data_IF_883206362112
#
_entry.id   IF_883206362112
#
_cell.length_a   1.000
_cell.length_b   1.000
_cell.length_c   1.000
_cell.angle_alpha   90.00
_cell.angle_beta   90.00
_cell.angle_gamma   90.00
#
_symmetry.space_group_name_H-M   'P 1'
#
loop_
_entity.id
_entity.type
_entity.pdbx_description
1 polymer ?
#
# COMPACT_ATOMS: atom_id res chain seq x y z
N UNK A 1 -36.18 21.09 57.56
CA UNK A 1 -35.55 21.15 55.63
C UNK A 1 -33.90 21.34 55.88
N UNK A 2 -33.24 21.65 56.81
CA UNK A 2 -32.21 21.56 56.47
C UNK A 2 -30.87 19.95 56.68
N UNK A 3 -32.14 19.48 57.35
CA UNK A 3 -31.56 17.37 57.56
C UNK A 3 -31.59 17.36 56.23
N UNK A 4 -32.74 17.55 55.41
CA UNK A 4 -32.99 16.85 54.35
C UNK A 4 -31.77 17.05 52.80
N UNK A 5 -31.57 18.49 53.12
CA UNK A 5 -30.79 19.09 52.04
C UNK A 5 -29.08 18.53 52.55
N UNK A 6 -28.65 18.08 53.54
CA UNK A 6 -27.65 17.26 53.86
C UNK A 6 -27.82 16.17 53.69
N UNK A 7 -28.82 15.41 53.91
CA UNK A 7 -28.67 13.67 53.03
C UNK A 7 -28.91 14.17 51.46
N UNK A 8 -29.25 14.95 51.03
CA UNK A 8 -29.14 15.00 49.58
C UNK A 8 -28.03 15.40 49.12
N UNK A 9 -26.99 16.23 49.44
CA UNK A 9 -25.57 16.82 49.41
C UNK A 9 -24.73 15.66 49.63
N UNK A 10 -24.99 14.88 50.83
CA UNK A 10 -24.02 13.44 50.68
C UNK A 10 -24.35 12.40 49.76
N UNK A 11 -25.80 12.06 49.55
CA UNK A 11 -25.92 11.30 48.65
C UNK A 11 -25.41 11.85 46.93
N UNK A 12 -25.27 13.00 46.60
CA UNK A 12 -24.77 13.53 45.46
C UNK A 12 -23.33 13.15 45.47
N UNK A 13 -22.65 13.69 46.89
CA UNK A 13 -21.46 13.52 46.80
C UNK A 13 -20.52 11.76 46.48
N UNK A 14 -21.60 11.65 47.24
CA UNK A 14 -21.25 9.79 47.44
C UNK A 14 -21.76 8.97 46.05
N UNK A 15 -22.74 9.78 45.14
CA UNK A 15 -23.17 9.10 43.59
C UNK A 15 -21.87 9.60 42.99
N UNK A 16 -21.62 10.86 43.40
CA UNK A 16 -20.62 11.55 42.07
C UNK A 16 -19.12 10.81 42.52
N UNK A 17 -18.91 10.63 43.31
CA UNK A 17 -17.19 9.27 43.99
C UNK A 17 -17.20 8.04 43.37
N UNK A 18 -18.45 7.51 43.37
CA UNK A 18 -18.75 6.30 42.67
C UNK A 18 -18.66 6.33 41.13
N UNK A 19 -19.18 7.41 40.72
CA UNK A 19 -19.29 7.51 39.24
C UNK A 19 -17.51 7.86 38.47
N UNK A 20 -17.08 8.80 39.73
CA UNK A 20 -15.67 8.28 39.85
C UNK A 20 -14.18 7.53 39.18
N UNK A 21 -14.72 6.99 40.66
CA UNK A 21 -13.82 5.50 40.72
C UNK A 21 -14.74 4.68 39.60
N UNK A 22 -15.74 4.52 39.71
CA UNK A 22 -15.61 3.63 37.92
C UNK A 22 -15.16 3.90 36.75
N UNK A 23 -15.41 5.23 36.33
CA UNK A 23 -14.63 5.99 35.26
C UNK A 23 -13.22 5.60 35.35
N UNK A 24 -12.43 5.88 36.55
CA UNK A 24 -10.95 5.84 36.38
C UNK A 24 -10.53 4.13 36.28
N UNK A 25 -11.78 3.34 36.90
CA UNK A 25 -11.31 2.09 36.62
C UNK A 25 -11.29 1.37 35.76
N UNK A 26 -12.48 1.94 35.01
CA UNK A 26 -12.74 1.53 33.29
C UNK A 26 -11.62 1.93 32.43
N UNK A 27 -10.80 3.03 32.48
CA UNK A 27 -9.58 3.82 31.71
C UNK A 27 -8.65 2.76 32.13
N UNK A 28 -8.32 2.49 33.74
CA UNK A 28 -7.21 1.61 33.67
C UNK A 28 -6.97 0.03 33.20
N UNK A 29 -8.28 -0.34 33.65
CA UNK A 29 -8.63 -1.68 32.89
C UNK A 29 -8.57 -1.73 30.84
N UNK A 30 -8.92 -0.30 30.23
CA UNK A 30 -8.31 -0.76 29.11
C UNK A 30 -7.28 -0.22 28.41
N UNK A 31 -6.51 0.09 29.82
CA UNK A 31 -4.82 0.25 29.76
C UNK A 31 -4.02 -0.78 29.62
N UNK A 32 -4.75 -1.36 30.92
CA UNK A 32 -4.26 -2.69 31.32
C UNK A 32 -4.34 -3.86 29.68
N UNK A 33 -5.39 -3.77 29.23
CA UNK A 33 -5.79 -4.23 28.03
C UNK A 33 -4.64 -4.44 26.80
N UNK A 34 -4.91 -2.85 26.86
CA UNK A 34 -3.59 -2.36 25.71
C UNK A 34 -2.03 -2.71 26.34
N UNK A 35 -2.32 -2.44 27.06
CA UNK A 35 -0.25 -2.89 27.57
C UNK A 35 -0.71 -4.70 27.59
N UNK A 36 -1.12 -5.75 27.73
CA UNK A 36 -1.43 -6.66 27.91
C UNK A 36 -1.28 -7.39 26.23
N UNK A 37 -2.44 -6.40 25.41
CA UNK A 37 -2.40 -7.01 23.95
C UNK A 37 -1.05 -6.74 23.41
N UNK A 38 -0.35 -5.30 23.43
CA UNK A 38 1.15 -5.12 23.07
C UNK A 38 2.01 -5.91 24.00
N UNK A 39 2.43 -6.67 25.29
CA UNK A 39 2.97 -7.36 25.81
C UNK A 39 2.88 -9.20 24.97
N UNK A 40 1.73 -9.37 24.54
CA UNK A 40 1.43 -10.84 23.70
C UNK A 40 1.83 -10.72 22.11
N UNK A 41 1.51 -8.93 21.55
CA UNK A 41 2.31 -9.05 20.31
C UNK A 41 3.36 -9.15 20.59
N UNK A 42 4.18 -8.67 21.46
CA UNK A 42 5.51 -8.99 21.61
C UNK A 42 6.25 -9.88 21.38
N UNK A 43 5.39 -11.28 21.55
CA UNK A 43 6.22 -13.00 21.38
C UNK A 43 5.67 -13.44 20.46
N UNK A 44 4.92 -13.18 18.97
CA UNK A 44 4.21 -13.66 18.06
C UNK A 44 5.68 -13.47 17.48
N UNK A 45 5.12 -14.45 16.24
CA UNK A 45 6.20 -13.95 14.78
C UNK A 45 5.59 -13.15 14.18
N UNK A 46 6.24 -12.34 13.34
CA UNK A 46 5.30 -11.20 12.29
C UNK A 46 3.90 -11.77 11.42
N UNK A 47 4.14 -13.06 10.83
CA UNK A 47 3.41 -13.74 10.31
C UNK A 47 2.46 -14.06 11.51
N UNK A 48 2.51 -14.69 12.65
CA UNK A 48 1.40 -14.74 13.48
C UNK A 48 0.59 -13.50 13.70
N UNK A 49 1.38 -12.41 13.87
CA UNK A 49 1.06 -10.92 14.07
C UNK A 49 -0.27 -10.72 13.26
N UNK A 50 0.07 -10.56 11.91
CA UNK A 50 -1.04 -10.84 10.40
C UNK A 50 -1.32 -11.44 11.01
N UNK A 51 -1.49 -12.83 10.73
CA UNK A 51 -2.43 -14.01 10.63
C UNK A 51 -3.23 -13.81 11.66
N UNK A 52 -3.33 -13.56 13.00
CA UNK A 52 -4.28 -13.11 14.25
C UNK A 52 -5.20 -12.09 13.98
N UNK A 53 -4.39 -11.02 13.34
CA UNK A 53 -4.92 -9.77 13.02
C UNK A 53 -6.26 -9.98 11.92
N UNK A 54 -6.46 -10.54 11.01
CA UNK A 54 -7.08 -10.70 10.17
C UNK A 54 -8.71 -10.70 10.37
N UNK A 55 -9.45 -9.82 9.60
CA UNK A 55 -10.69 -9.75 10.18
C UNK A 55 -11.85 -10.44 9.13
N UNK A 56 -12.69 -10.62 10.11
CA UNK A 56 -13.59 -11.47 8.90
C UNK A 56 -14.29 -11.38 7.63
N UNK A 57 -13.82 -9.82 7.15
CA UNK A 57 -13.68 -9.66 5.82
C UNK A 57 -12.22 -10.25 5.00
N UNK A 58 -11.70 -10.76 5.40
CA UNK A 58 -10.07 -10.78 5.17
C UNK A 58 -9.22 -9.62 4.79
N UNK A 59 -9.78 -8.66 5.42
CA UNK A 59 -8.73 -7.68 5.65
C UNK A 59 -7.94 -7.34 6.78
N UNK A 60 -6.68 -6.40 6.76
CA UNK A 60 -6.27 -5.77 8.11
C UNK A 60 -7.10 -4.69 8.80
N UNK A 61 -7.07 -4.66 10.02
CA UNK A 61 -7.81 -3.34 10.51
C UNK A 61 -7.01 -2.19 10.03
N UNK A 62 -7.57 -0.61 9.55
CA UNK A 62 -7.15 0.41 9.07
C UNK A 62 -6.14 0.81 9.85
N UNK A 63 -6.11 0.45 11.27
CA UNK A 63 -4.98 0.91 11.81
C UNK A 63 -3.85 -0.05 12.20
N UNK A 64 -3.99 -1.26 11.21
CA UNK A 64 -2.57 -2.21 11.73
C UNK A 64 -1.49 -1.88 11.36
N UNK A 65 -0.17 -1.83 12.22
CA UNK A 65 0.95 -1.56 11.71
C UNK A 65 1.76 -2.47 12.31
N UNK A 66 2.98 -2.42 11.86
CA UNK A 66 4.20 -3.67 12.08
C UNK A 66 4.69 -3.28 13.43
N UNK A 67 5.14 -3.58 14.81
CA UNK A 67 6.21 -3.15 15.23
C UNK A 67 7.63 -2.47 15.02
N UNK A 68 7.99 -1.39 14.99
CA UNK A 68 9.08 -0.66 14.33
C UNK A 68 10.12 -0.81 15.02
N UNK A 69 11.18 -1.13 14.15
CA UNK A 69 12.51 -1.39 13.81
C UNK A 69 13.49 -0.51 14.86
N UNK A 70 12.68 0.62 15.14
CA UNK A 70 13.37 0.85 16.60
C UNK A 70 12.36 2.05 16.81
N UNK A 71 12.06 1.48 18.78
CA UNK A 71 10.75 2.41 19.32
C UNK A 71 11.35 3.70 19.70
N UNK A 72 12.42 4.07 19.55
CA UNK A 72 13.00 5.70 19.61
C UNK A 72 12.98 5.80 18.40
N UNK A 73 12.66 5.58 16.87
CA UNK A 73 12.91 6.29 16.02
C UNK A 73 11.55 7.08 15.52
N UNK A 74 11.51 7.82 14.02
CA UNK A 74 10.21 8.14 13.71
C UNK A 74 10.01 6.94 12.96
N UNK A 75 8.51 6.47 13.22
CA UNK A 75 8.04 5.41 12.30
C UNK A 75 7.67 5.80 11.44
N UNK A 76 8.28 4.71 10.42
CA UNK A 76 7.33 4.80 8.86
C UNK A 76 6.41 3.86 8.89
N UNK A 77 5.74 4.56 7.95
CA UNK A 77 4.33 3.39 7.80
C UNK A 77 4.87 1.90 6.72
N UNK A 78 3.81 1.35 6.80
CA UNK A 78 4.35 0.24 6.22
C UNK A 78 4.50 0.09 5.22
N UNK A 79 6.01 -0.74 4.11
CA UNK A 79 6.44 -0.44 3.06
C UNK A 79 6.67 1.27 2.75
N UNK A 80 6.31 2.07 3.03
CA UNK A 80 7.13 3.66 2.67
C UNK A 80 8.57 3.79 2.62
N UNK A 81 9.39 2.75 3.36
CA UNK A 81 10.82 2.99 3.25
C UNK A 81 11.14 2.30 1.75
N UNK A 82 10.53 1.51 1.51
CA UNK A 82 10.97 0.81 -0.41
C UNK A 82 10.15 1.48 -0.87
N UNK A 83 9.04 2.58 -1.02
CA UNK A 83 8.27 2.95 -1.74
C UNK A 83 9.43 4.33 -1.64
N UNK A 84 10.23 4.90 -1.00
CA UNK A 84 10.99 6.03 -1.04
C UNK A 84 12.16 6.14 -1.85
N UNK A 85 12.50 4.39 -1.85
CA UNK A 85 13.61 4.01 -2.43
C UNK A 85 13.28 3.55 -4.10
N UNK A 86 11.91 3.12 -4.16
CA UNK A 86 11.80 2.93 -5.30
C UNK A 86 11.98 4.34 -6.42
N UNK A 87 10.98 5.07 -5.85
CA UNK A 87 10.29 6.21 -6.20
C UNK A 87 11.52 7.31 -6.29
N UNK A 88 12.30 7.64 -5.16
CA UNK A 88 13.01 9.15 -4.96
C UNK A 88 14.39 9.01 -5.00
N UNK A 89 15.52 7.31 -4.93
CA UNK A 89 16.64 7.24 -5.30
C UNK A 89 16.79 6.99 -6.60
N UNK A 90 18.49 7.38 -7.06
CA UNK A 90 18.68 7.11 -8.32
C UNK A 90 19.40 5.21 -7.84
N UNK A 91 18.85 4.14 -8.16
CA UNK A 91 18.59 2.98 -7.68
C UNK A 91 19.72 1.98 -7.69
N UNK A 92 21.07 2.82 -7.50
CA UNK A 92 22.52 1.75 -6.94
C UNK A 92 21.82 1.22 -5.95
N UNK A 93 22.45 0.18 -6.72
CA UNK A 93 21.86 -1.35 -5.79
C UNK A 93 23.30 -1.47 -4.60
N UNK A 94 23.45 -1.60 -3.38
CA UNK A 94 23.98 -1.63 -2.08
C UNK A 94 25.09 -3.18 -2.20
N UNK A 95 26.04 -2.95 -1.73
CA UNK A 95 27.08 -3.85 -1.32
C UNK A 95 25.90 -5.63 -0.55
N UNK A 96 25.73 -6.22 -1.83
CA UNK A 96 25.54 -7.71 -1.21
C UNK A 96 26.58 -8.86 -0.56
N UNK A 97 27.65 -9.05 -0.16
CA UNK A 97 28.40 -9.09 0.37
C UNK A 97 28.46 -9.93 1.35
N UNK A 98 27.56 -9.21 2.12
CA UNK A 98 27.25 -9.69 3.56
C UNK A 98 26.19 -10.70 3.66
N UNK A 99 25.19 -11.07 2.49
CA UNK A 99 24.12 -11.38 2.12
C UNK A 99 24.57 -13.19 1.15
N UNK A 100 25.61 -12.26 0.51
CA UNK A 100 26.36 -13.82 -0.08
C UNK A 100 26.94 -14.49 1.01
N UNK A 101 27.38 -14.19 2.08
CA UNK A 101 27.86 -15.08 3.02
C UNK A 101 26.78 -15.79 3.97
N UNK A 102 25.70 -15.47 3.69
CA UNK A 102 24.19 -15.90 4.62
C UNK A 102 24.14 -16.92 3.83
N UNK A 103 23.99 -16.43 2.29
CA UNK A 103 23.38 -17.57 1.19
C UNK A 103 24.10 -18.99 1.16
N UNK A 104 25.14 -18.52 1.56
CA UNK A 104 26.39 -20.06 2.03
C UNK A 104 26.23 -20.68 2.85
N UNK A 105 25.87 -19.65 3.96
CA UNK A 105 25.97 -20.28 5.12
C UNK A 105 24.13 -21.06 5.16
N UNK A 106 23.53 -21.27 4.70
CA UNK A 106 22.18 -21.35 4.51
C UNK A 106 22.02 -22.76 3.36
N UNK A 107 23.48 -22.34 2.47
CA UNK A 107 23.86 -23.59 1.27
C UNK A 107 24.20 -24.61 2.32
N UNK A 108 25.01 -24.54 3.37
CA UNK A 108 25.88 -25.39 4.04
C UNK A 108 25.05 -26.26 4.68
N UNK A 109 23.42 -25.84 5.34
CA UNK A 109 22.93 -25.97 6.65
C UNK A 109 23.04 -25.55 7.67
N UNK A 110 23.63 -24.40 7.73
CA UNK A 110 23.88 -23.69 9.03
C UNK A 110 22.69 -23.02 9.20
N UNK A 111 21.92 -22.75 9.15
CA UNK A 111 20.36 -22.48 9.26
C UNK A 111 20.24 -21.43 10.62
N UNK A 112 20.87 -22.07 11.87
CA UNK A 112 21.07 -21.29 13.16
C UNK A 112 22.06 -19.49 13.02
N UNK A 113 22.87 -20.14 12.11
CA UNK A 113 24.58 -19.25 12.24
C UNK A 113 23.30 -18.30 11.23
N UNK A 114 23.11 -18.57 9.97
CA UNK A 114 22.59 -17.45 8.80
C UNK A 114 21.67 -16.68 9.64
N UNK A 115 20.12 -17.37 10.44
CA UNK A 115 19.56 -16.47 10.94
C UNK A 115 20.18 -15.48 12.06
N UNK A 116 21.24 -15.78 12.78
CA UNK A 116 21.45 -15.30 13.32
C UNK A 116 22.17 -14.04 13.15
N UNK A 117 23.04 -14.18 11.98
CA UNK A 117 23.45 -13.27 10.84
C UNK A 117 22.95 -11.88 10.18
N UNK A 118 21.42 -13.13 9.99
CA UNK A 118 20.58 -12.29 9.31
C UNK A 118 19.99 -11.16 9.97
N UNK A 119 19.69 -11.19 11.41
CA UNK A 119 18.71 -10.81 12.56
C UNK A 119 19.99 -9.40 13.02
N UNK A 120 21.14 -9.77 12.91
CA UNK A 120 21.79 -8.64 13.10
C UNK A 120 22.48 -7.36 12.21
N UNK A 121 22.56 -8.38 11.07
CA UNK A 121 22.33 -7.52 9.94
C UNK A 121 22.10 -5.98 9.69
N UNK A 122 22.24 -4.59 9.65
CA UNK A 122 21.64 -3.77 9.06
C UNK A 122 21.69 -3.27 7.62
N UNK A 123 20.66 -3.87 7.31
CA UNK A 123 20.25 -4.23 5.68
C UNK A 123 18.88 -3.40 5.52
N UNK A 124 18.58 -3.07 4.14
CA UNK A 124 16.98 -2.88 3.25
C UNK A 124 17.44 -3.94 2.34
N UNK A 125 16.39 -5.10 2.15
CA UNK A 125 15.96 -5.67 1.00
C UNK A 125 16.17 -4.91 -0.24
N UNK A 126 15.25 -4.02 -0.37
CA UNK A 126 14.78 -2.93 -1.54
C UNK A 126 16.17 -2.80 -2.41
N UNK A 127 17.18 -2.25 -1.78
CA UNK A 127 18.20 -1.78 -2.05
C UNK A 127 19.51 -2.99 -2.23
N UNK A 128 18.98 -4.36 -2.45
CA UNK A 128 19.58 -5.18 -2.90
C UNK A 128 19.40 -6.53 -3.54
N UNK A 129 18.04 -6.38 -3.49
CA UNK A 129 17.00 -7.49 -4.16
C UNK A 129 17.61 -8.03 -5.47
N UNK A 130 17.90 -7.15 -6.39
CA UNK A 130 18.51 -7.33 -7.58
C UNK A 130 19.59 -8.25 -7.99
N UNK A 131 20.25 -7.40 -6.92
CA UNK A 131 21.79 -8.13 -7.18
C UNK A 131 22.17 -9.19 -6.44
N UNK A 132 21.33 -9.27 -5.64
CA UNK A 132 21.41 -10.39 -4.58
C UNK A 132 20.58 -11.79 -5.41
N UNK A 133 19.48 -11.63 -6.21
CA UNK A 133 18.70 -12.75 -6.42
C UNK A 133 19.71 -13.46 -7.81
N UNK A 134 19.69 -11.82 -8.95
CA UNK A 134 21.01 -11.95 -9.88
C UNK A 134 22.07 -13.16 -9.32
N UNK A 135 22.65 -12.77 -8.54
CA UNK A 135 24.19 -13.39 -8.36
C UNK A 135 23.66 -15.41 -8.03
N UNK A 136 22.65 -15.57 -7.31
CA UNK A 136 21.93 -16.55 -6.74
C UNK A 136 22.00 -17.58 -7.84
N UNK A 137 20.98 -16.93 -9.08
CA UNK A 137 20.74 -17.10 -10.29
C UNK A 137 22.15 -18.03 -11.04
N UNK A 138 22.77 -16.65 -11.13
CA UNK A 138 24.66 -17.07 -11.48
C UNK A 138 25.25 -18.31 -11.27
N UNK A 139 24.98 -18.29 -9.39
CA UNK A 139 26.10 -18.99 -8.89
C UNK A 139 25.41 -20.54 -7.98
N UNK A 140 24.13 -20.77 -9.08
CA UNK A 140 23.41 -22.13 -8.47
C UNK A 140 24.09 -23.08 -8.53
N UNK A 141 24.90 -23.62 -9.18
CA UNK A 141 25.47 -24.65 -9.33
C UNK A 141 26.44 -25.06 -7.63
N UNK A 142 26.56 -23.63 -7.47
CA UNK A 142 27.54 -23.92 -6.02
C UNK A 142 26.78 -23.92 -4.86
N UNK A 143 25.47 -23.58 -5.02
CA UNK A 143 24.43 -22.69 -3.98
C UNK A 143 23.31 -24.21 -3.63
N UNK A 144 23.40 -25.02 -2.41
CA UNK A 144 22.01 -26.13 -2.38
C UNK A 144 20.93 -25.08 -2.45
N UNK A 145 19.80 -25.03 -3.90
CA UNK A 145 18.80 -24.37 -3.58
C UNK A 145 17.50 -24.98 -2.61
N UNK A 146 17.71 -26.34 -2.18
CA UNK A 146 16.71 -27.19 -1.42
C UNK A 146 17.10 -26.93 -0.11
N UNK A 147 18.35 -26.77 0.09
CA UNK A 147 18.45 -25.45 1.34
C UNK A 147 18.16 -24.03 1.77
N UNK A 148 17.81 -23.36 0.86
CA UNK A 148 17.51 -22.34 0.32
C UNK A 148 15.87 -22.07 0.39
N UNK A 149 15.41 -23.40 0.00
CA UNK A 149 14.12 -22.88 0.24
C UNK A 149 13.32 -23.51 0.75
N UNK A 150 14.01 -24.36 2.42
CA UNK A 150 13.67 -25.03 2.72
C UNK A 150 14.22 -23.51 4.09
N UNK A 151 15.18 -22.75 4.31
CA UNK A 151 15.34 -22.26 5.38
C UNK A 151 14.41 -20.41 5.10
N UNK A 152 13.99 -20.65 3.93
CA UNK A 152 13.10 -19.15 3.46
C UNK A 152 11.30 -19.61 3.70
N UNK A 153 11.40 -20.64 3.35
CA UNK A 153 9.86 -21.28 3.76
C UNK A 153 9.83 -21.66 4.98
N UNK A 154 10.46 -22.09 6.02
CA UNK A 154 10.11 -21.78 7.43
C UNK A 154 10.20 -20.81 8.00
N UNK A 155 11.20 -19.84 7.70
CA UNK A 155 11.83 -18.35 8.09
C UNK A 155 10.65 -17.29 8.34
N UNK A 156 9.50 -17.81 7.27
CA UNK A 156 8.38 -17.06 6.81
C UNK A 156 7.21 -16.57 7.73
N UNK A 157 7.84 -17.62 9.07
CA UNK A 157 6.66 -17.86 9.54
C UNK A 157 6.94 -17.93 11.21
N UNK A 158 8.64 -17.61 11.01
CA UNK A 158 8.89 -17.78 12.74
C UNK A 158 9.81 -16.42 13.08
N UNK A 159 10.00 -15.63 12.42
CA UNK A 159 10.81 -14.63 12.48
C UNK A 159 10.44 -13.39 12.50
N UNK A 160 11.47 -12.37 13.93
CA UNK A 160 9.99 -11.00 13.99
C UNK A 160 10.98 -10.07 13.26
N UNK A 161 11.80 -9.96 12.15
CA UNK A 161 12.62 -9.51 11.49
C UNK A 161 12.21 -9.10 10.55
N UNK A 162 11.53 -7.96 10.21
CA UNK A 162 10.83 -7.63 8.78
C UNK A 162 11.90 -7.47 7.49
N UNK A 163 13.33 -7.44 7.69
CA UNK A 163 13.89 -7.88 6.85
C UNK A 163 14.45 -8.91 6.52
N UNK A 164 14.49 -10.27 7.41
CA UNK A 164 14.23 -11.38 7.16
C UNK A 164 13.34 -11.78 6.23
N UNK A 165 12.32 -11.58 6.04
CA UNK A 165 10.68 -11.75 6.06
C UNK A 165 10.77 -11.30 4.27
N UNK A 166 11.25 -9.84 3.86
CA UNK A 166 11.70 -9.73 2.60
C UNK A 166 13.14 -10.10 2.28
N UNK A 167 13.68 -11.00 2.75
CA UNK A 167 14.65 -11.98 2.03
C UNK A 167 14.42 -13.23 1.76
N UNK A 168 13.87 -13.60 2.47
CA UNK A 168 12.57 -14.81 2.56
C UNK A 168 12.12 -15.10 1.14
N UNK A 169 11.01 -14.11 1.01
CA UNK A 169 10.32 -14.03 -0.13
C UNK A 169 10.96 -13.64 -1.22
N UNK A 170 11.81 -13.08 -1.25
CA UNK A 170 12.91 -12.40 -2.58
C UNK A 170 13.54 -13.53 -3.21
N UNK A 171 13.86 -14.76 -1.97
CA UNK A 171 14.66 -16.16 -2.52
C UNK A 171 13.60 -17.00 -3.11
N UNK A 172 12.25 -17.24 -2.50
CA UNK A 172 11.23 -17.55 -3.28
C UNK A 172 10.60 -17.07 -4.22
N UNK A 173 11.32 -16.05 -4.33
CA UNK A 173 10.07 -15.49 -6.08
C UNK A 173 11.13 -16.01 -7.23
N UNK A 174 12.57 -16.75 -7.22
CA UNK A 174 13.37 -17.67 -7.88
C UNK A 174 13.33 -18.95 -7.40
N UNK A 175 12.39 -19.54 -7.03
CA UNK A 175 12.67 -21.03 -6.10
C UNK A 175 11.10 -21.72 -7.23
N UNK A 176 10.66 -21.77 -7.82
CA UNK A 176 9.54 -22.12 -8.44
C UNK A 176 8.67 -22.86 -7.47
N UNK A 177 7.69 -21.52 -6.42
CA UNK A 177 7.34 -22.23 -5.52
C UNK A 177 5.44 -22.27 -5.95
N UNK A 178 5.30 -22.05 -7.53
CA UNK A 178 4.25 -21.65 -7.60
C UNK A 178 3.00 -22.90 -7.37
N UNK A 179 3.25 -24.54 -7.41
CA UNK A 179 2.70 -25.59 -7.16
C UNK A 179 2.70 -25.98 -5.67
N UNK A 180 3.70 -25.32 -4.55
CA UNK A 180 3.39 -25.90 -3.23
C UNK A 180 2.10 -24.49 -2.53
N UNK A 181 1.03 -25.53 -2.71
CA UNK A 181 0.07 -24.80 -1.88
C UNK A 181 0.44 -23.92 -0.27
N UNK A 182 1.43 -25.02 0.49
CA UNK A 182 1.48 -24.69 1.80
C UNK A 182 2.39 -22.79 1.65
N UNK A 183 3.40 -23.17 1.08
CA UNK A 183 4.48 -21.75 0.60
C UNK A 183 3.22 -20.62 0.43
N UNK A 184 2.26 -20.67 -0.88
CA UNK A 184 1.61 -20.29 -1.32
C UNK A 184 0.48 -19.39 -0.48
N UNK A 185 0.01 -20.00 0.05
CA UNK A 185 -0.59 -19.57 1.49
C UNK A 185 -0.24 -18.39 2.41
N UNK A 186 0.92 -18.91 2.81
CA UNK A 186 1.85 -18.09 4.09
C UNK A 186 1.98 -16.60 2.86
N UNK A 187 2.41 -16.78 1.80
CA UNK A 187 2.72 -15.45 0.78
C UNK A 187 1.44 -14.72 0.71
N UNK A 188 0.37 -15.20 0.68
CA UNK A 188 -0.82 -14.73 0.26
C UNK A 188 -1.02 -13.87 2.13
N UNK A 189 -1.50 -14.21 3.08
CA UNK A 189 -1.48 -13.74 4.43
C UNK A 189 -0.43 -12.35 4.56
N UNK A 190 0.82 -12.85 4.27
CA UNK A 190 1.76 -11.84 4.18
C UNK A 190 1.86 -10.58 3.18
N UNK A 191 0.76 -10.76 1.94
CA UNK A 191 0.31 -9.99 1.30
C UNK A 191 -0.55 -8.67 1.38
N UNK A 192 -1.36 -8.58 2.61
CA UNK A 192 -2.08 -8.31 2.98
C UNK A 192 -1.52 -7.19 4.21
N UNK A 193 -0.04 -7.22 4.38
CA UNK A 193 0.58 -6.00 5.04
C UNK A 193 1.16 -5.35 4.07
N UNK A 194 1.04 -3.88 3.76
CA UNK A 194 1.63 -3.34 2.59
C UNK A 194 3.46 -3.18 2.93
N UNK A 195 3.73 -3.48 4.14
CA UNK A 195 5.35 -3.97 4.17
C UNK A 195 5.78 -5.33 3.08
N UNK A 196 5.14 -6.36 2.93
CA UNK A 196 5.23 -7.60 2.19
C UNK A 196 4.61 -7.37 0.88
N UNK A 197 3.45 -6.74 0.90
CA UNK A 197 3.00 -7.03 -0.42
C UNK A 197 3.99 -6.80 -1.39
N UNK A 198 5.11 -5.66 -1.99
CA UNK A 198 5.78 -5.77 -3.13
C UNK A 198 6.45 -6.88 -3.10
N UNK A 199 6.72 -8.13 -2.23
CA UNK A 199 7.61 -8.87 -2.50
C UNK A 199 6.61 -10.50 -2.58
N UNK A 200 5.53 -10.18 -2.63
CA UNK A 200 4.86 -11.46 -2.22
C UNK A 200 4.54 -11.36 -4.05
N UNK A 201 4.19 -9.96 -4.51
CA UNK A 201 3.79 -9.37 -6.25
C UNK A 201 4.92 -10.54 -6.47
N UNK A 202 5.90 -10.15 -6.42
CA UNK A 202 7.38 -10.85 -7.41
C UNK A 202 6.97 -12.58 -7.10
N UNK A 203 5.94 -12.93 -6.77
CA UNK A 203 5.80 -14.81 -6.54
C UNK A 203 4.82 -14.78 -7.07
N UNK A 204 3.56 -13.53 -6.96
CA UNK A 204 2.45 -13.73 -7.26
C UNK A 204 2.32 -14.00 -8.88
N UNK A 205 3.39 -12.65 -9.56
CA UNK A 205 3.42 -12.95 -11.02
C UNK A 205 3.92 -14.44 -11.90
N UNK A 206 3.86 -15.59 -10.85
CA UNK A 206 4.37 -16.20 -11.57
C UNK A 206 3.41 -17.60 -11.45
N UNK A 207 2.15 -17.33 -10.49
CA UNK A 207 1.13 -18.41 -10.53
C UNK A 207 0.18 -18.48 -11.65
N UNK A 208 -0.53 -19.54 -12.25
CA UNK A 208 -1.61 -20.06 -13.03
C UNK A 208 -3.11 -18.94 -13.09
N UNK A 209 -3.15 -18.61 -11.66
CA UNK A 209 -4.31 -17.58 -11.35
C UNK A 209 -3.43 -16.35 -11.03
N UNK A 210 -2.33 -15.72 -11.49
CA UNK A 210 -1.60 -14.59 -11.04
C UNK A 210 -2.42 -13.48 -11.00
N UNK A 211 -3.58 -13.13 -12.53
CA UNK A 211 -3.90 -11.96 -12.19
C UNK A 211 -5.16 -11.44 -10.95
N UNK A 212 -5.66 -12.80 -10.71
CA UNK A 212 -6.93 -13.00 -10.08
C UNK A 212 -6.54 -12.87 -8.23
N UNK A 213 -5.54 -13.35 -8.26
CA UNK A 213 -4.64 -13.39 -6.96
C UNK A 213 -4.27 -11.88 -6.67
N UNK A 214 -4.22 -11.11 -7.46
CA UNK A 214 -3.20 -9.72 -7.59
C UNK A 214 -4.46 -8.79 -7.35
N UNK A 215 -5.62 -9.07 -8.01
CA UNK A 215 -6.83 -8.11 -8.09
C UNK A 215 -7.37 -8.32 -6.88
N UNK A 216 -7.07 -9.37 -5.95
CA UNK A 216 -7.75 -9.94 -4.62
C UNK A 216 -6.76 -9.50 -3.57
N UNK A 217 -5.75 -9.41 -3.92
CA UNK A 217 -4.34 -8.55 -2.70
C UNK A 217 -4.92 -6.75 -2.58
N UNK A 218 -4.99 -6.08 -4.08
CA UNK A 218 -5.03 -5.20 -4.28
C UNK A 218 -6.35 -4.69 -3.51
N UNK A 219 -7.22 -5.24 -3.67
CA UNK A 219 -8.46 -5.25 -3.05
C UNK A 219 -8.46 -5.08 -1.79
N UNK A 220 -7.67 -5.75 -1.37
CA UNK A 220 -7.60 -5.47 0.41
C UNK A 220 -6.58 -4.18 1.28
N UNK A 221 -5.23 -4.19 0.51
CA UNK A 221 -4.46 -3.22 0.82
C UNK A 221 -4.35 -2.22 0.35
N UNK A 222 -4.29 -0.90 1.12
CA UNK A 222 -4.62 0.99 1.33
C UNK A 222 -3.54 1.94 0.89
N UNK A 223 -1.78 1.04 1.38
CA UNK A 223 -1.03 2.00 1.23
C UNK A 223 -0.10 1.71 0.92
N UNK A 224 1.12 1.47 0.63
CA UNK A 224 2.58 1.18 -0.56
C UNK A 224 2.09 -0.08 -1.32
N UNK A 225 1.01 -1.31 -0.42
CA UNK A 225 0.77 -2.01 -1.08
C UNK A 225 -0.24 -2.16 -2.10
N UNK A 226 -1.28 -0.94 -1.83
CA UNK A 226 -2.08 -0.60 -3.23
C UNK A 226 -1.39 -0.06 -4.60
N UNK A 227 -0.30 0.65 -4.21
CA UNK A 227 0.55 1.98 -4.97
C UNK A 227 1.53 0.24 -5.80
N UNK A 228 1.88 -0.04 -5.18
CA UNK A 228 2.53 -1.59 -5.79
C UNK A 228 1.84 -2.77 -6.62
N UNK A 229 0.47 -2.93 -5.84
CA UNK A 229 -0.26 -4.07 -6.54
C UNK A 229 -0.87 -3.35 -7.97
N UNK A 230 -0.95 -2.11 -8.37
CA UNK A 230 -1.80 -1.09 -9.32
C UNK A 230 -0.95 -1.66 -10.32
N UNK A 231 0.20 -1.42 -10.55
CA UNK A 231 1.31 -1.75 -11.33
C UNK A 231 1.58 -3.31 -11.68
N UNK A 232 0.73 -4.02 -10.95
CA UNK A 232 0.77 -5.42 -11.05
C UNK A 232 -0.26 -6.14 -12.00
N UNK A 233 -1.44 -5.51 -12.11
CA UNK A 233 -2.64 -5.84 -12.02
C UNK A 233 -3.20 -5.43 -13.45
N UNK A 234 -3.52 -6.48 -14.16
CA UNK A 234 -3.95 -6.27 -15.69
C UNK A 234 -5.25 -6.43 -16.09
N UNK A 235 -5.20 -5.43 -17.28
CA UNK A 235 -7.16 -5.18 -16.94
C UNK A 235 -7.57 -6.35 -18.21
N UNK A 236 -8.08 -7.67 -17.54
CA UNK A 236 -8.46 -8.56 -18.48
C UNK A 236 -9.46 -8.76 -18.64
N UNK A 237 -10.60 -7.90 -17.90
CA UNK A 237 -11.97 -7.83 -18.30
C UNK A 237 -12.41 -6.45 -17.56
N UNK A 238 -13.99 -5.75 -17.78
CA UNK A 238 -14.26 -4.70 -17.64
C UNK A 238 -14.56 -4.38 -16.16
N UNK A 239 -14.95 -5.55 -15.29
CA UNK A 239 -14.99 -5.68 -13.69
C UNK A 239 -13.83 -5.12 -13.07
N UNK A 240 -12.16 -5.44 -14.10
CA UNK A 240 -10.70 -4.49 -13.32
C UNK A 240 -11.08 -3.61 -13.94
N UNK A 241 -11.56 -3.06 -15.27
CA UNK A 241 -11.44 -2.06 -15.50
C UNK A 241 -12.27 -0.72 -15.08
N UNK A 242 -13.38 -1.39 -14.41
CA UNK A 242 -14.52 -0.17 -13.66
C UNK A 242 -13.77 0.13 -12.47
N UNK A 243 -13.28 -1.45 -11.57
CA UNK A 243 -12.50 -1.13 -10.22
C UNK A 243 -11.74 -0.03 -9.87
N UNK A 244 -10.80 -0.48 -11.24
CA UNK A 244 -9.30 0.80 -11.07
C UNK A 244 -9.87 1.89 -11.43
N UNK A 245 -10.92 2.05 -12.30
CA UNK A 245 -11.33 3.68 -12.17
C UNK A 245 -12.17 4.14 -10.55
N UNK A 246 -12.81 2.98 -9.94
CA UNK A 246 -13.85 3.24 -9.01
C UNK A 246 -12.59 3.53 -7.99
N UNK A 247 -11.41 2.63 -7.51
CA UNK A 247 -11.00 2.11 -6.43
C UNK A 247 -9.60 2.25 -6.95
N UNK A 248 -8.63 2.13 -7.98
CA UNK A 248 -7.42 2.21 -7.77
C UNK A 248 -6.93 3.24 -8.00
N UNK A 249 -6.88 4.41 -8.17
CA UNK A 249 -6.28 5.37 -7.65
C UNK A 249 -6.54 5.94 -5.93
N UNK A 250 -7.52 4.97 -5.25
CA UNK A 250 -7.52 5.48 -3.61
C UNK A 250 -6.76 4.85 -3.42
N UNK A 251 -5.68 5.30 -2.26
CA UNK A 251 -4.58 4.95 -1.33
C UNK A 251 -4.15 6.22 -0.03
N UNK A 252 -3.81 5.42 0.86
CA UNK A 252 -3.41 5.95 2.22
C UNK A 252 -2.15 6.90 2.21
N UNK A 253 -1.49 6.73 0.65
CA UNK A 253 0.01 7.42 0.91
C UNK A 253 -0.11 8.90 -0.40
N UNK A 254 -0.26 8.64 -1.25
CA UNK A 254 -1.05 10.11 -2.32
C UNK A 254 -1.66 9.76 -3.08
N UNK A 255 -2.19 9.81 -3.59
CA UNK A 255 -3.37 9.16 -4.79
C UNK A 255 -2.27 9.52 -6.49
N UNK A 256 -1.55 10.25 -6.51
CA UNK A 256 -0.64 10.65 -7.33
C UNK A 256 0.32 9.00 -7.82
N UNK A 257 0.43 8.69 -6.93
CA UNK A 257 1.46 7.42 -7.38
C UNK A 257 1.25 6.44 -8.34
N UNK A 258 -0.36 6.28 -8.09
CA UNK A 258 -1.17 5.57 -8.74
C UNK A 258 -1.45 5.83 -9.99
N UNK A 259 -2.30 7.54 -10.01
CA UNK A 259 -2.82 7.88 -11.05
C UNK A 259 -2.57 8.02 -12.42
N UNK A 260 -1.32 7.96 -12.64
CA UNK A 260 -0.82 7.37 -14.05
C UNK A 260 -1.09 6.06 -14.45
N UNK A 261 -1.25 5.20 -14.05
CA UNK A 261 -1.08 3.58 -14.26
C UNK A 261 -2.17 3.84 -14.31
N UNK A 262 -3.17 3.98 -13.55
CA UNK A 262 -4.72 3.60 -13.93
C UNK A 262 -4.90 4.34 -14.35
N UNK A 263 -4.59 5.50 -15.36
CA UNK A 263 -5.07 6.38 -16.36
C UNK A 263 -5.05 5.57 -17.52
N UNK A 264 -3.65 5.15 -17.73
CA UNK A 264 -2.97 4.35 -18.67
C UNK A 264 -3.89 3.02 -19.06
N UNK A 265 -3.94 2.04 -17.42
CA UNK A 265 -4.41 0.69 -18.04
C UNK A 265 -5.80 0.60 -18.44
N UNK A 266 -6.65 1.73 -17.89
CA UNK A 266 -8.19 1.41 -18.12
C UNK A 266 -8.60 2.58 -19.78
N UNK A 267 -7.54 2.42 -20.22
CA UNK A 267 -7.64 3.97 -21.31
C UNK A 267 -8.63 4.72 -20.92
N UNK A 268 -8.30 5.98 -19.82
CA UNK A 268 -9.05 6.71 -19.34
C UNK A 268 -10.05 7.97 -20.85
N UNK A 269 -9.18 8.16 -22.02
CA UNK A 269 -9.29 8.21 -22.93
C UNK A 269 -10.71 7.86 -23.70
N UNK A 270 -10.62 6.67 -23.69
CA UNK A 270 -11.56 5.57 -24.31
C UNK A 270 -13.13 5.87 -23.72
N UNK A 271 -12.72 5.67 -22.31
CA UNK A 271 -13.91 5.72 -21.15
C UNK A 271 -14.63 7.22 -21.35
N UNK A 272 -14.05 8.12 -21.78
CA UNK A 272 -14.19 9.24 -21.85
C UNK A 272 -15.03 9.91 -23.42
N UNK A 273 -14.65 9.11 -24.17
CA UNK A 273 -15.42 8.86 -25.48
C UNK A 273 -16.97 7.85 -25.56
N UNK A 274 -17.00 7.38 -24.53
CA UNK A 274 -18.62 6.83 -24.40
C UNK A 274 -19.29 7.77 -23.45
N UNK A 275 -20.54 7.71 -24.93
CA UNK A 275 -21.49 8.27 -25.26
C UNK A 275 -22.48 8.46 -23.54
N UNK A 276 -22.64 7.89 -22.65
CA UNK A 276 -23.63 7.27 -22.00
C UNK A 276 -22.45 7.25 -20.77
N UNK A 277 -21.92 8.73 -19.79
CA UNK A 277 -21.10 8.49 -18.48
C UNK A 277 -21.81 8.92 -17.55
N UNK A 278 -22.19 8.32 -16.71
CA UNK A 278 -23.18 8.83 -15.45
C UNK A 278 -22.37 9.57 -14.48
N UNK A 279 -23.14 10.67 -13.98
CA UNK A 279 -22.41 11.57 -12.82
C UNK A 279 -21.47 11.13 -11.81
N UNK A 280 -22.06 9.35 -11.49
CA UNK A 280 -21.17 8.93 -10.39
C UNK A 280 -19.83 8.26 -10.74
N UNK A 281 -19.83 8.39 -11.97
CA UNK A 281 -18.39 7.60 -13.55
C UNK A 281 -18.02 8.53 -13.64
N UNK A 282 -18.49 10.00 -13.45
CA UNK A 282 -17.75 11.21 -14.25
C UNK A 282 -16.93 11.99 -12.60
N UNK A 283 -17.41 11.56 -11.37
CA UNK A 283 -16.91 11.81 -10.14
C UNK A 283 -15.41 11.10 -10.20
N UNK A 284 -15.98 9.85 -10.36
CA UNK A 284 -14.32 8.73 -9.85
C UNK A 284 -13.41 9.30 -11.09
N UNK A 285 -14.11 9.63 -12.43
CA UNK A 285 -13.31 10.12 -13.88
C UNK A 285 -12.39 11.59 -13.19
N UNK A 286 -12.86 12.39 -12.61
CA UNK A 286 -12.74 13.76 -12.09
C UNK A 286 -11.53 13.18 -10.59
N UNK A 287 -11.82 12.51 -9.96
CA UNK A 287 -10.97 12.12 -8.64
C UNK A 287 -9.45 11.50 -9.31
N UNK A 288 -9.71 10.65 -10.44
CA UNK A 288 -8.36 10.12 -11.13
C UNK A 288 -7.87 11.48 -11.86
N UNK A 289 -8.14 12.36 -12.46
CA UNK A 289 -7.91 13.55 -13.22
C UNK A 289 -7.30 14.59 -12.41
N UNK A 290 -7.60 14.93 -11.12
CA UNK A 290 -7.28 15.48 -9.88
C UNK A 290 -5.71 14.87 -9.47
N UNK A 291 -5.65 13.49 -9.09
CA UNK A 291 -4.52 12.86 -8.48
C UNK A 291 -3.39 13.01 -10.00
N UNK A 292 -4.02 12.76 -11.57
CA UNK A 292 -3.12 12.99 -12.18
C UNK A 292 -2.36 14.27 -12.50
N UNK A 293 -3.39 15.28 -12.49
CA UNK A 293 -2.41 17.20 -12.31
C UNK A 293 -1.65 17.08 -11.13
N UNK A 294 -1.98 16.03 -10.05
CA UNK A 294 -0.86 16.33 -8.69
C UNK A 294 0.39 15.88 -9.36
N UNK A 295 1.54 16.80 -9.51
CA UNK A 295 3.11 16.03 -9.72
C UNK A 295 3.87 16.31 -8.49
N UNK A 296 3.39 17.00 -7.26
CA UNK A 296 3.86 17.69 -6.41
C UNK A 296 4.97 16.44 -5.93
N UNK A 297 5.15 14.47 -6.02
CA UNK A 297 5.62 14.02 -5.61
C UNK A 297 6.54 12.91 -6.96
N UNK A 298 5.37 12.80 -7.87
CA UNK A 298 6.09 11.59 -9.14
C UNK A 298 5.31 12.64 -10.04
N UNK A 299 5.56 12.43 -11.60
CA UNK A 299 5.41 12.40 -12.49
C UNK A 299 3.94 11.80 -12.87
N UNK A 300 3.22 12.88 -13.66
CA UNK A 300 1.86 12.49 -14.02
C UNK A 300 1.10 12.78 -15.32
N UNK A 301 0.16 13.84 -15.78
CA UNK A 301 -0.16 14.30 -16.63
C UNK A 301 1.13 14.77 -18.27
N UNK A 302 2.42 15.20 -17.13
CA UNK A 302 3.31 15.93 -17.65
C UNK A 302 3.72 14.50 -19.23
N UNK A 303 3.64 13.23 -18.33
CA UNK A 303 4.14 11.98 -19.22
C UNK A 303 3.26 11.48 -20.16
N UNK A 304 1.88 11.75 -20.52
CA UNK A 304 1.30 11.39 -21.51
C UNK A 304 1.20 12.25 -22.49
N UNK A 305 1.56 11.44 -23.96
CA UNK A 305 1.55 11.63 -24.91
C UNK A 305 0.34 12.77 -25.26
N UNK A 306 -1.05 11.99 -24.86
CA UNK A 306 -2.46 12.34 -25.18
C UNK A 306 -2.62 13.16 -24.46
N UNK A 307 -2.00 14.02 -23.57
CA UNK A 307 -2.31 14.66 -22.24
C UNK A 307 -3.59 15.76 -23.08
N UNK A 308 -3.26 16.30 -24.00
CA UNK A 308 -4.12 17.42 -24.84
C UNK A 308 -5.56 16.50 -24.95
N UNK A 309 -5.32 15.45 -25.69
CA UNK A 309 -6.71 14.74 -25.83
C UNK A 309 -7.29 14.23 -24.74
N UNK A 310 -6.62 14.06 -23.68
CA UNK A 310 -7.35 13.64 -22.29
C UNK A 310 -8.01 15.07 -21.74
N UNK A 311 -7.19 16.18 -21.80
CA UNK A 311 -7.92 17.60 -21.01
C UNK A 311 -8.97 17.79 -22.17
N UNK A 312 -9.08 17.68 -23.31
CA UNK A 312 -9.93 18.03 -24.70
C UNK A 312 -11.09 17.27 -24.10
N UNK A 313 -11.53 15.98 -24.16
CA UNK A 313 -12.36 15.44 -24.02
C UNK A 313 -13.11 15.35 -22.32
N UNK A 314 -12.20 15.20 -21.17
CA UNK A 314 -12.11 15.36 -19.81
C UNK A 314 -13.20 16.93 -19.76
N UNK A 315 -13.09 18.09 -20.71
CA UNK A 315 -13.84 19.35 -21.19
C UNK A 315 -14.56 18.99 -21.45
N UNK A 316 -14.82 18.24 -22.39
CA UNK A 316 -15.83 18.12 -22.78
C UNK A 316 -17.57 17.26 -22.18
N UNK A 317 -16.85 16.67 -21.40
CA UNK A 317 -18.23 16.20 -20.58
C UNK A 317 -17.97 16.72 -19.41
N UNK A 318 -17.09 17.56 -18.91
CA UNK A 318 -17.32 18.55 -17.34
C UNK A 318 -18.48 19.76 -18.08
N UNK A 319 -18.75 19.98 -19.33
CA UNK A 319 -19.62 21.11 -19.32
C UNK A 319 -21.00 20.74 -19.21
N UNK A 320 -21.01 19.17 -19.11
CA UNK A 320 -23.17 18.56 -18.50
C UNK A 320 -22.96 18.08 -17.39
N UNK A 321 -21.53 17.58 -17.32
CA UNK A 321 -21.58 16.31 -16.04
C UNK A 321 -21.19 16.93 -14.98
N UNK A 322 -20.45 17.45 -14.79
CA UNK A 322 -19.75 18.59 -13.59
C UNK A 322 -20.53 18.93 -12.62
N UNK A 323 -21.22 18.60 -11.45
CA UNK A 323 -21.83 18.60 -10.14
C UNK A 323 -21.36 18.71 -9.15
N UNK A 324 -19.96 18.56 -9.03
CA UNK A 324 -19.41 18.29 -7.27
C UNK A 324 -18.57 19.66 -6.85
N UNK A 325 -18.08 19.79 -6.32
CA UNK A 325 -16.75 20.25 -5.58
C UNK A 325 -15.89 20.08 -6.64
N UNK A 326 -15.19 19.02 -6.60
CA UNK A 326 -14.10 17.71 -7.18
C UNK A 326 -14.04 18.34 -8.36
N UNK A 327 -15.23 18.46 -9.37
CA UNK A 327 -15.44 18.21 -11.11
C UNK A 327 -14.67 19.58 -11.00
N UNK A 328 -15.00 20.97 -10.39
CA UNK A 328 -14.73 22.50 -10.67
C UNK A 328 -12.98 22.27 -9.90
N UNK A 329 -12.85 21.88 -9.21
CA UNK A 329 -11.40 21.72 -8.84
C UNK A 329 -10.32 21.46 -9.93
N UNK A 330 -10.61 20.40 -10.65
CA UNK A 330 -10.52 19.60 -11.47
C UNK A 330 -10.44 20.71 -12.98
N UNK A 331 -11.54 21.49 -13.17
CA UNK A 331 -11.53 22.25 -14.20
C UNK A 331 -10.68 23.66 -13.93
N UNK A 332 -10.93 23.84 -12.02
CA UNK A 332 -9.37 24.65 -12.04
C UNK A 332 -7.80 23.94 -12.01
N UNK A 333 -7.50 23.44 -12.06
CA UNK A 333 -6.11 22.63 -11.55
C UNK A 333 -6.21 22.34 -13.65
N UNK A 334 -6.56 21.64 -14.48
CA UNK A 334 -6.86 21.49 -15.88
C UNK A 334 -6.35 23.35 -16.46
N UNK A 335 -6.79 24.37 -15.88
CA UNK A 335 -6.95 26.03 -16.38
C UNK A 335 -5.65 26.24 -16.03
N UNK A 336 -5.33 25.92 -14.57
CA UNK A 336 -3.36 26.19 -13.91
C UNK A 336 -2.58 25.39 -15.24
N UNK A 337 -2.95 24.42 -15.16
CA UNK A 337 -2.00 23.55 -15.65
C UNK A 337 -1.22 23.97 -17.43
N UNK A 338 -2.71 24.18 -17.80
CA UNK A 338 -2.77 24.97 -19.12
C UNK A 338 -1.98 26.19 -19.24
N UNK A 339 -1.95 26.93 -17.66
CA UNK A 339 -1.59 28.23 -18.05
C UNK A 339 -0.06 28.16 -17.70
N UNK A 340 0.29 27.45 -17.08
CA UNK A 340 1.73 27.16 -16.80
C UNK A 340 2.71 26.62 -17.78
N UNK A 341 1.79 25.80 -19.25
CA UNK A 341 2.59 25.30 -20.21
C UNK A 341 2.40 25.74 -21.22
N UNK A 342 3.48 26.05 -21.79
CA UNK A 342 3.38 27.04 -23.11
C UNK A 342 3.08 26.31 -24.39
N UNK A 343 3.32 24.67 -24.46
CA UNK A 343 3.17 23.39 -25.25
C UNK A 343 1.84 23.18 -25.46
N UNK A 344 0.69 23.86 -24.53
CA UNK A 344 -0.81 23.10 -24.78
C UNK A 344 -1.02 24.20 -25.29
N UNK A 345 -2.24 24.03 -26.31
CA UNK A 345 -3.50 24.79 -26.35
C UNK A 345 -4.19 25.36 -25.38
N UNK A 346 -3.96 26.86 -25.64
CA UNK A 346 -4.71 28.37 -24.83
C UNK A 346 -5.81 27.80 -24.88
N UNK A 347 -6.59 27.67 -26.00
CA UNK A 347 -8.02 27.52 -26.19
C UNK A 347 -8.58 26.40 -25.00
N UNK A 348 -8.08 25.82 -23.83
CA UNK A 348 -8.43 25.48 -23.26
C UNK A 348 -8.98 26.05 -22.23
N UNK A 349 -7.64 26.92 -21.83
CA UNK A 349 -8.24 28.39 -20.43
C UNK A 349 -9.38 28.61 -20.58
N UNK A 350 -10.01 28.93 -22.02
CA UNK A 350 -11.59 29.76 -22.35
C UNK A 350 -12.84 28.59 -22.11
N UNK A 351 -12.39 27.52 -22.44
CA UNK A 351 -13.33 26.57 -21.95
C UNK A 351 -13.75 26.18 -20.60
N UNK A 352 -12.55 26.15 -19.83
CA UNK A 352 -12.30 26.09 -18.50
C UNK A 352 -12.94 27.11 -17.59
N UNK A 353 -12.72 28.66 -18.20
CA UNK A 353 -13.89 29.67 -17.46
C UNK A 353 -14.95 29.62 -17.91
N UNK A 354 -15.26 29.26 -18.65
CA UNK A 354 -16.72 29.05 -19.63
C UNK A 354 -17.72 28.09 -18.45
N UNK A 355 -16.90 27.18 -17.78
CA UNK A 355 -18.05 26.01 -17.25
C UNK A 355 -17.65 26.50 -15.60
N UNK A 356 -16.65 26.83 -15.49
CA UNK A 356 -16.08 27.49 -13.87
C UNK A 356 -17.17 28.74 -13.74
N UNK A 357 -17.45 29.80 -14.38
CA UNK A 357 -18.94 31.10 -14.96
C UNK A 357 -19.83 30.49 -14.76
N UNK A 358 -20.39 29.05 -15.04
CA UNK A 358 -21.61 28.49 -14.98
C UNK A 358 -21.87 28.39 -13.73
N UNK A 359 -21.62 27.81 -12.90
CA UNK A 359 -21.42 27.25 -11.46
C UNK A 359 -22.15 28.56 -10.48
N UNK A 360 -21.87 29.65 -10.86
CA UNK A 360 -21.84 31.35 -10.32
C UNK A 360 -23.35 31.57 -10.08
N UNK A 361 -24.55 30.90 -10.68
CA UNK A 361 -25.84 30.76 -10.42
C UNK A 361 -27.06 30.59 -9.74
#
# INVERSE_FOLDING_TARGET
MEILKKIILISILVVGATLFISCNKKTNDILKEKENKQLEAKDLSIYELIKNSIQNNGELPEDFKLPPKDPNGVPWADGAMDGVYIYHTVGNEEDIEPLKNIVFQISEGKFEEAETNLDKLDFSMVSRTNSLLSWIIQEQKQINLNNLYEFASSRLVTTKNIEVIKFCLSVLAIMNVETDAETIEKVKILALSDEFTLYCLNIFVKLENSNKEIFEIAKKVKGWGRVHSIGYLEVTNDEIKEWILEEGCHNDVLPAYTAYTCAKKINLIEILNDGKISNKKFNDISYLMNALLDESAITGMSTLEDRELLIERYLEKAKTLSSTEEDYEVVRLIREYVEDNEEIDKKFIKICDNILNSNKK
#
